data_IF_495338785361
#
_entry.id   IF_495338785361
#
_cell.length_a   1.000
_cell.length_b   1.000
_cell.length_c   1.000
_cell.angle_alpha   90.00
_cell.angle_beta   90.00
_cell.angle_gamma   90.00
#
_symmetry.space_group_name_H-M   'P 1'
#
loop_
_entity.id
_entity.type
_entity.pdbx_description
1 polymer ?
#
# COMPACT_ATOMS: atom_id res chain seq x y z
N UNK A 1 -23.88 -7.06 17.90
CA UNK A 1 -22.04 -7.36 17.82
C UNK A 1 -21.25 -6.49 17.23
N UNK A 2 -21.30 -6.59 15.65
CA UNK A 2 -20.93 -5.10 14.70
C UNK A 2 -21.33 -4.23 14.76
N UNK A 3 -22.70 -3.92 14.89
CA UNK A 3 -23.06 -2.96 14.84
C UNK A 3 -22.95 -1.88 15.92
N UNK A 4 -22.13 -2.64 17.29
CA UNK A 4 -21.59 -1.79 18.39
C UNK A 4 -20.94 -1.59 18.72
N UNK A 5 -19.64 -1.74 18.10
CA UNK A 5 -18.28 -1.36 17.54
C UNK A 5 -18.25 0.13 16.80
N UNK A 6 -19.02 -0.35 15.49
CA UNK A 6 -19.24 0.87 15.15
C UNK A 6 -19.77 2.15 15.32
N UNK A 7 -21.25 1.75 16.62
CA UNK A 7 -21.23 2.70 17.65
C UNK A 7 -20.24 3.49 17.96
N UNK A 8 -19.95 2.63 19.11
CA UNK A 8 -18.64 3.32 19.87
C UNK A 8 -17.68 3.83 18.80
N UNK A 9 -17.32 3.60 18.21
CA UNK A 9 -16.58 4.37 17.60
C UNK A 9 -16.57 5.68 17.18
N UNK A 10 -18.18 5.74 16.34
CA UNK A 10 -18.25 7.05 15.87
C UNK A 10 -18.71 8.21 17.30
N UNK A 11 -19.15 7.39 18.65
CA UNK A 11 -18.92 8.08 19.77
C UNK A 11 -17.77 8.57 19.94
N UNK A 12 -16.80 7.85 19.62
CA UNK A 12 -15.40 8.29 20.33
C UNK A 12 -14.91 9.53 19.56
N UNK A 13 -15.53 9.18 17.77
CA UNK A 13 -15.18 10.48 16.84
C UNK A 13 -15.44 11.54 17.62
N UNK A 14 -16.95 12.06 17.87
CA UNK A 14 -17.73 13.46 18.46
C UNK A 14 -16.84 13.27 19.20
N UNK A 15 -16.64 13.07 20.38
CA UNK A 15 -16.04 13.51 21.39
C UNK A 15 -14.75 14.14 21.50
N UNK A 16 -13.84 13.68 20.55
CA UNK A 16 -12.66 14.19 20.25
C UNK A 16 -12.72 15.55 19.39
N UNK A 17 -14.04 15.46 18.52
CA UNK A 17 -13.83 16.75 17.35
C UNK A 17 -14.26 18.15 18.31
N UNK A 18 -15.16 18.05 20.04
CA UNK A 18 -15.44 18.62 20.80
C UNK A 18 -14.09 19.86 21.05
N UNK A 19 -13.15 19.14 21.40
CA UNK A 19 -12.33 19.98 22.04
C UNK A 19 -11.67 20.77 21.47
N UNK A 20 -11.68 21.81 21.63
CA UNK A 20 -11.12 23.49 20.96
C UNK A 20 -9.83 23.43 20.54
N UNK A 21 -8.82 22.41 20.60
CA UNK A 21 -7.21 22.59 19.96
C UNK A 21 -7.81 22.97 18.59
N UNK A 22 -6.25 22.76 17.81
CA UNK A 22 -6.34 23.93 16.56
C UNK A 22 -6.81 22.24 15.64
N UNK A 23 -7.23 23.04 14.54
CA UNK A 23 -7.72 21.73 13.63
C UNK A 23 -6.82 20.72 13.54
N UNK A 24 -5.06 20.63 13.39
CA UNK A 24 -3.75 20.43 13.18
C UNK A 24 -3.54 19.28 14.73
N UNK A 25 -4.13 19.48 16.01
CA UNK A 25 -4.34 18.80 16.57
C UNK A 25 -5.55 17.67 16.96
N UNK A 26 -6.57 18.30 16.38
CA UNK A 26 -7.67 17.62 16.47
C UNK A 26 -7.46 16.38 15.48
N UNK A 27 -6.78 16.72 14.57
CA UNK A 27 -6.41 15.62 12.68
C UNK A 27 -5.67 14.72 13.67
N UNK A 28 -4.42 15.19 14.13
CA UNK A 28 -3.33 14.10 14.73
C UNK A 28 -3.79 13.23 15.77
N UNK A 29 -5.37 13.63 16.59
CA UNK A 29 -5.55 12.74 17.71
C UNK A 29 -6.03 12.03 16.85
N UNK A 30 -7.28 12.59 15.99
CA UNK A 30 -8.51 11.41 15.49
C UNK A 30 -7.86 10.68 14.56
N UNK A 31 -5.98 11.11 14.16
CA UNK A 31 -5.52 9.93 13.65
C UNK A 31 -4.96 9.14 14.00
N UNK A 32 -4.69 8.99 15.21
CA UNK A 32 -4.10 8.29 16.37
C UNK A 32 -5.12 7.41 17.00
N UNK A 33 -6.26 7.83 17.20
CA UNK A 33 -7.34 7.53 17.59
C UNK A 33 -7.34 6.33 16.77
N UNK A 34 -8.01 6.40 15.57
CA UNK A 34 -8.38 5.35 14.52
C UNK A 34 -7.26 4.29 14.68
N UNK A 35 -5.71 4.99 13.92
CA UNK A 35 -4.83 3.72 14.09
C UNK A 35 -4.61 2.86 14.84
N UNK A 36 -5.04 3.34 16.29
CA UNK A 36 -5.26 2.69 17.67
C UNK A 36 -5.91 1.21 18.06
N UNK A 37 -6.90 1.91 17.21
CA UNK A 37 -8.40 0.86 17.74
C UNK A 37 -8.23 -0.14 16.40
N UNK A 38 -7.55 0.62 15.61
CA UNK A 38 -7.89 -0.62 14.08
C UNK A 38 -6.88 -1.74 14.60
N UNK A 39 -5.10 -1.37 14.53
CA UNK A 39 -4.37 -2.20 15.47
C UNK A 39 -5.01 -2.76 16.27
N UNK A 40 -5.85 -2.35 17.81
CA UNK A 40 -6.46 -3.23 18.29
C UNK A 40 -6.97 -4.11 18.27
N UNK A 41 -8.05 -4.39 17.40
CA UNK A 41 -8.86 -4.81 16.60
C UNK A 41 -8.46 -5.73 15.44
N UNK A 42 -7.80 -5.70 14.21
CA UNK A 42 -7.75 -6.43 13.37
C UNK A 42 -6.16 -6.44 13.36
N UNK A 43 -5.12 -5.86 14.46
CA UNK A 43 -3.86 -6.57 14.29
C UNK A 43 -2.95 -5.25 13.30
N UNK A 44 -1.34 -5.38 13.84
CA UNK A 44 -0.74 -4.65 13.41
C UNK A 44 -0.69 -5.72 12.15
N UNK A 45 -0.20 -5.22 10.91
CA UNK A 45 0.69 -5.39 9.68
C UNK A 45 1.45 -4.54 9.51
N UNK A 46 2.95 -5.07 9.13
CA UNK A 46 3.91 -4.25 8.64
C UNK A 46 3.92 -4.06 7.58
N UNK A 47 4.01 -2.43 6.95
CA UNK A 47 4.21 -2.12 5.70
C UNK A 47 5.15 -2.85 4.74
N UNK A 48 4.79 -3.64 4.04
CA UNK A 48 5.80 -3.74 2.99
C UNK A 48 6.57 -3.26 2.05
N UNK A 49 7.90 -3.12 2.54
CA UNK A 49 8.40 -1.37 1.34
C UNK A 49 8.63 -2.40 0.05
N UNK A 50 7.88 -1.57 -0.87
CA UNK A 50 7.62 -2.25 -1.68
C UNK A 50 8.96 -1.10 -3.17
N UNK A 51 10.22 -0.87 -2.40
CA UNK A 51 11.32 0.39 -2.62
C UNK A 51 11.53 -0.24 -3.90
N UNK A 52 11.86 -1.33 -4.25
CA UNK A 52 12.74 -2.45 -5.29
C UNK A 52 12.43 -2.28 -6.89
N UNK A 53 10.33 -2.05 -6.47
CA UNK A 53 9.87 -2.30 -7.67
C UNK A 53 9.24 -0.74 -7.85
N UNK A 54 8.65 -0.24 -6.73
CA UNK A 54 7.80 0.63 -6.67
C UNK A 54 8.64 2.27 -6.83
N UNK A 55 8.72 2.35 -8.05
CA UNK A 55 9.84 3.58 -7.95
C UNK A 55 8.89 5.20 -8.66
N UNK A 56 9.44 6.18 -8.71
CA UNK A 56 9.60 7.33 -8.88
C UNK A 56 8.09 7.36 -9.49
N UNK A 57 8.03 6.91 -10.82
CA UNK A 57 7.23 6.87 -12.41
C UNK A 57 5.89 6.98 -11.42
N UNK A 58 5.97 5.42 -10.90
CA UNK A 58 4.71 4.51 -10.11
C UNK A 58 4.39 5.62 -9.13
N UNK A 59 5.06 6.35 -8.24
CA UNK A 59 4.48 7.52 -7.29
C UNK A 59 3.75 8.90 -7.51
N UNK A 60 4.45 9.22 -9.17
CA UNK A 60 3.88 10.66 -9.33
C UNK A 60 2.67 10.17 -10.48
N UNK A 61 2.69 8.85 -11.00
CA UNK A 61 1.17 8.73 -11.68
C UNK A 61 0.26 8.28 -11.18
N UNK A 62 0.60 7.39 -9.17
CA UNK A 62 -0.23 7.50 -8.36
C UNK A 62 -1.14 8.81 -7.75
N UNK A 63 -0.05 10.11 -8.01
CA UNK A 63 -0.18 11.06 -6.72
C UNK A 63 -0.96 12.18 -8.02
N UNK A 64 -1.04 11.90 -9.58
CA UNK A 64 -1.22 12.68 -10.43
C UNK A 64 -3.13 12.37 -10.48
N UNK A 65 -3.19 11.21 -10.22
CA UNK A 65 -4.58 10.60 -10.13
C UNK A 65 -5.44 11.04 -8.91
N UNK A 66 -4.45 11.25 -7.59
CA UNK A 66 -4.92 11.09 -6.48
C UNK A 66 -5.59 12.94 -6.62
N UNK A 67 -4.18 13.84 -7.04
CA UNK A 67 -4.83 15.23 -7.37
C UNK A 67 -5.90 15.66 -8.32
N UNK A 68 -6.34 14.91 -9.03
CA UNK A 68 -7.65 14.28 -9.52
C UNK A 68 -8.76 14.33 -9.39
N UNK A 69 -9.14 13.50 -7.71
CA UNK A 69 -9.80 13.07 -7.28
C UNK A 69 -10.00 14.08 -5.88
N UNK A 70 -9.48 15.01 -5.29
CA UNK A 70 -9.29 15.78 -4.77
C UNK A 70 -10.19 17.17 -4.91
N UNK A 71 -10.05 17.14 -6.25
CA UNK A 71 -10.75 18.56 -6.92
C UNK A 71 -12.37 18.09 -6.80
N UNK A 72 -13.39 19.07 -7.33
CA UNK A 72 -14.69 18.81 -7.71
C UNK A 72 -14.53 18.16 -8.68
N UNK A 73 -15.74 16.79 -8.07
CA UNK A 73 -16.02 15.88 -9.34
C UNK A 73 -17.17 16.68 -10.00
N UNK A 74 -17.00 16.53 -11.54
CA UNK A 74 -17.09 17.30 -12.78
C UNK A 74 -17.10 15.82 -14.07
N UNK A 75 -17.74 15.85 -14.78
CA UNK A 75 -17.72 14.58 -15.99
C UNK A 75 -16.44 14.41 -16.51
N UNK A 76 -15.58 15.43 -16.59
CA UNK A 76 -14.59 15.36 -17.13
C UNK A 76 -13.59 15.01 -16.49
N UNK A 77 -13.48 15.44 -14.76
CA UNK A 77 -12.30 15.46 -13.78
C UNK A 77 -12.81 13.67 -13.50
N UNK A 78 -13.85 13.31 -13.34
CA UNK A 78 -14.30 11.82 -13.39
C UNK A 78 -13.49 10.99 -14.51
N UNK A 79 -13.87 11.43 -15.49
CA UNK A 79 -12.71 10.60 -16.65
C UNK A 79 -11.61 11.03 -16.48
N UNK A 80 -10.83 12.18 -16.98
CA UNK A 80 -9.36 12.23 -16.11
C UNK A 80 -8.91 11.37 -15.60
N UNK A 81 -9.86 11.28 -14.20
CA UNK A 81 -9.56 10.42 -12.60
C UNK A 81 -9.52 9.14 -13.55
N UNK A 82 -10.39 8.87 -14.04
CA UNK A 82 -10.21 7.06 -14.66
C UNK A 82 -8.87 6.35 -15.24
N UNK A 83 -9.23 7.73 -16.37
CA UNK A 83 -7.60 6.92 -16.96
C UNK A 83 -6.37 7.61 -16.55
N UNK A 84 -6.46 8.26 -15.42
CA UNK A 84 -5.25 8.64 -14.73
C UNK A 84 -5.04 7.30 -13.74
N UNK A 85 -6.11 6.50 -13.39
CA UNK A 85 -6.42 5.53 -12.39
C UNK A 85 -5.63 3.81 -13.13
N UNK A 86 -6.57 4.34 -14.59
CA UNK A 86 -6.73 2.83 -15.76
C UNK A 86 -4.68 3.07 -16.34
N UNK A 87 -3.72 4.46 -16.17
CA UNK A 87 -2.43 4.67 -16.15
C UNK A 87 -1.64 4.07 -15.41
N UNK A 88 -1.69 4.54 -13.90
CA UNK A 88 -0.75 4.53 -12.79
C UNK A 88 -1.00 2.87 -12.86
N UNK A 89 -2.09 2.24 -12.92
CA UNK A 89 -2.50 0.73 -12.61
C UNK A 89 -1.97 0.13 -13.62
N UNK A 90 -1.43 0.42 -14.89
CA UNK A 90 -0.59 -0.63 -15.88
C UNK A 90 0.90 0.17 -15.48
N UNK A 91 1.67 0.53 -15.28
CA UNK A 91 2.51 1.65 -14.78
C UNK A 91 3.01 0.44 -13.67
N UNK A 92 2.15 0.54 -12.71
CA UNK A 92 2.89 -0.09 -11.68
C UNK A 92 2.79 -1.72 -11.29
N UNK A 93 1.46 -1.98 -12.33
CA UNK A 93 1.40 -3.93 -12.66
C UNK A 93 2.98 -4.19 -13.57
N UNK A 94 2.89 -3.55 -14.29
CA UNK A 94 4.06 -3.56 -15.53
C UNK A 94 5.66 -4.24 -14.71
N UNK A 95 5.63 -2.95 -14.00
CA UNK A 95 7.10 -2.78 -13.25
C UNK A 95 7.33 -3.64 -12.30
N UNK A 96 6.19 -3.92 -11.31
CA UNK A 96 5.81 -5.07 -10.24
C UNK A 96 6.16 -6.35 -11.27
N UNK A 97 5.57 -6.87 -12.13
CA UNK A 97 5.46 -8.05 -12.75
C UNK A 97 6.86 -8.27 -13.68
N UNK A 98 7.91 -7.33 -14.10
CA UNK A 98 8.97 -7.34 -14.24
C UNK A 98 9.90 -7.70 -13.39
N UNK A 99 10.09 -7.15 -11.97
CA UNK A 99 10.67 -7.20 -10.74
C UNK A 99 10.72 -8.71 -10.33
N UNK A 100 9.18 -9.67 -10.22
CA UNK A 100 8.99 -10.94 -9.84
C UNK A 100 9.31 -11.99 -10.92
N UNK A 101 9.42 -11.42 -12.16
CA UNK A 101 10.04 -12.10 -13.10
C UNK A 101 11.71 -12.60 -12.72
N UNK A 102 12.16 -11.33 -12.61
CA UNK A 102 13.68 -11.12 -12.17
C UNK A 102 13.89 -11.81 -10.90
N UNK A 103 13.44 -11.94 -10.21
CA UNK A 103 13.31 -12.65 -8.84
C UNK A 103 13.32 -14.21 -9.16
N UNK A 104 11.89 -14.75 -9.96
CA UNK A 104 11.93 -15.60 -10.62
C UNK A 104 13.39 -16.38 -10.92
N UNK A 105 13.70 -15.62 -12.39
CA UNK A 105 15.48 -16.01 -12.62
C UNK A 105 16.19 -16.16 -12.18
N UNK A 106 16.46 -15.06 -11.03
CA UNK A 106 17.51 -15.76 -9.89
C UNK A 106 17.25 -16.74 -9.27
N UNK A 107 16.03 -17.13 -8.45
CA UNK A 107 16.11 -18.31 -7.48
C UNK A 107 16.04 -19.79 -8.83
N UNK A 108 15.73 -19.47 -10.10
CA UNK A 108 16.05 -20.89 -10.85
C UNK A 108 17.54 -20.82 -11.05
N UNK A 109 18.37 -19.82 -11.10
CA UNK A 109 20.15 -19.68 -11.56
C UNK A 109 20.27 -20.64 -10.30
N UNK A 110 20.27 -19.98 -9.33
CA UNK A 110 20.56 -20.14 -7.45
C UNK A 110 20.42 -22.16 -7.51
N UNK A 111 19.01 -22.27 -7.75
CA UNK A 111 18.82 -23.62 -7.67
C UNK A 111 19.71 -24.49 -8.61
N UNK A 112 20.08 -24.37 -9.90
CA UNK A 112 20.86 -24.83 -10.77
C UNK A 112 22.27 -24.98 -10.55
N UNK A 113 22.81 -23.84 -9.30
CA UNK A 113 23.77 -23.91 -9.20
C UNK A 113 24.42 -25.34 -7.90
N UNK A 114 22.96 -24.86 -7.21
CA UNK A 114 23.13 -25.65 -5.88
C UNK A 114 23.34 -27.17 -6.10
N UNK A 115 22.59 -27.72 -7.30
CA UNK A 115 22.47 -29.08 -7.92
C UNK A 115 23.82 -29.04 -8.19
N UNK A 116 24.24 -28.35 -9.16
CA UNK A 116 25.64 -28.23 -9.79
C UNK A 116 26.80 -29.05 -8.33
N UNK A 117 26.99 -28.10 -7.17
CA UNK A 117 27.54 -28.44 -6.62
C UNK A 117 27.13 -29.57 -5.65
N UNK A 118 26.18 -29.97 -5.44
CA UNK A 118 25.83 -31.30 -4.84
C UNK A 118 26.32 -32.96 -5.68
N UNK A 119 26.03 -32.47 -6.81
CA UNK A 119 27.18 -33.74 -7.91
C UNK A 119 27.90 -33.52 -7.95
N UNK A 120 28.68 -32.28 -7.45
CA UNK A 120 30.30 -32.64 -7.24
C UNK A 120 30.78 -32.56 -6.20
N UNK A 121 30.01 -32.78 -5.34
CA UNK A 121 30.72 -33.75 -3.70
C UNK A 121 29.74 -34.54 -3.58
N UNK A 122 29.14 -35.46 -4.11
CA UNK A 122 28.57 -36.70 -4.40
C UNK A 122 30.05 -37.32 -5.29
N UNK A 123 30.21 -36.70 -6.21
CA UNK A 123 31.55 -37.46 -7.26
C UNK A 123 32.79 -37.99 -6.36
N UNK A 124 32.73 -36.75 -5.60
CA UNK A 124 34.40 -36.32 -4.66
C UNK A 124 34.46 -37.32 -3.59
N UNK A 125 33.75 -38.11 -3.13
CA UNK A 125 32.92 -39.35 -2.47
C UNK A 125 33.24 -40.82 -2.73
#
# INVERSE_FOLDING_TARGET
MESDKREAFQNKIKEINDNRASKEVIWVDFKTAIITEAERTLGYQEKQDNREWFDEECRESINLKNKKYMERPTRARNEAYNEGRRKAGKICRKKKQAFLNEQLVQMEEDLKITKQKMSLVESNI
#
